data_IF_981008037347
#
_entry.id   IF_981008037347
#
_cell.length_a   1.000
_cell.length_b   1.000
_cell.length_c   1.000
_cell.angle_alpha   90.00
_cell.angle_beta   90.00
_cell.angle_gamma   90.00
#
_symmetry.space_group_name_H-M   'P 1'
#
loop_
_entity.id
_entity.type
_entity.pdbx_description
1 polymer ?
#
# COMPACT_ATOMS: atom_id res chain seq x y z
N UNK A 1 15.83 -13.54 0.02
CA UNK A 1 14.35 -13.83 0.32
C UNK A 1 13.38 -13.43 -1.27
N UNK A 2 12.71 -14.26 -1.84
CA UNK A 2 11.79 -13.90 -2.76
C UNK A 2 10.18 -13.25 -2.40
N UNK A 3 9.81 -12.78 -2.92
CA UNK A 3 8.50 -12.01 -2.21
C UNK A 3 7.11 -12.90 -2.17
N UNK A 4 7.32 -14.10 -2.97
CA UNK A 4 6.64 -15.12 -3.04
C UNK A 4 6.62 -15.77 -1.41
N UNK A 5 7.68 -15.74 -1.18
CA UNK A 5 7.96 -16.70 0.32
C UNK A 5 7.80 -15.95 1.10
N UNK A 6 7.72 -14.58 1.68
CA UNK A 6 7.76 -13.73 2.01
C UNK A 6 6.69 -13.75 2.38
N UNK A 7 5.41 -13.56 1.43
CA UNK A 7 3.86 -13.38 1.36
C UNK A 7 3.22 -14.36 1.76
N UNK A 8 3.43 -15.30 1.79
CA UNK A 8 3.45 -17.29 2.42
C UNK A 8 3.52 -17.28 3.74
N UNK A 9 4.80 -16.27 4.32
CA UNK A 9 4.97 -16.56 5.23
C UNK A 9 4.02 -15.83 6.29
N UNK A 10 3.66 -14.32 6.00
CA UNK A 10 2.55 -13.83 6.52
C UNK A 10 1.11 -13.99 6.46
N UNK A 11 0.72 -14.73 5.38
CA UNK A 11 -0.68 -14.75 5.22
C UNK A 11 -0.91 -16.26 6.03
N UNK A 12 0.02 -16.65 6.50
CA UNK A 12 -0.21 -17.96 7.79
C UNK A 12 -0.88 -17.23 9.16
N UNK A 13 -1.05 -15.68 9.24
CA UNK A 13 -1.23 -14.71 10.07
C UNK A 13 -1.69 -14.01 9.57
N UNK A 14 -1.45 -13.10 8.84
CA UNK A 14 -2.38 -12.04 8.29
C UNK A 14 -2.53 -12.34 7.33
N UNK A 15 -3.44 -12.91 6.23
CA UNK A 15 -3.81 -12.99 5.26
C UNK A 15 -4.22 -11.36 4.30
N UNK A 16 -4.46 -10.36 4.84
CA UNK A 16 -4.25 -9.05 4.47
C UNK A 16 -3.13 -8.40 4.55
N UNK A 17 -2.32 -8.09 5.71
CA UNK A 17 -1.15 -7.82 5.55
C UNK A 17 -0.12 -8.48 4.20
N UNK A 18 -0.32 -9.40 4.06
CA UNK A 18 0.09 -10.28 2.96
C UNK A 18 0.03 -9.84 1.72
N UNK A 19 -1.25 -9.87 1.42
CA UNK A 19 -2.07 -8.96 -0.18
C UNK A 19 -1.25 -7.82 -0.36
N UNK A 20 -1.33 -6.54 0.64
CA UNK A 20 -0.82 -5.60 0.57
C UNK A 20 0.70 -5.50 0.55
N UNK A 21 1.06 -6.15 1.41
CA UNK A 21 2.84 -6.44 1.08
C UNK A 21 2.92 -7.23 0.05
N UNK A 22 2.67 -7.78 -0.40
CA UNK A 22 2.83 -8.82 -2.09
C UNK A 22 2.65 -7.70 -3.19
N UNK A 23 1.24 -7.10 -3.22
CA UNK A 23 1.08 -6.13 -4.11
C UNK A 23 1.71 -4.58 -4.41
N UNK A 24 2.32 -3.82 -3.19
CA UNK A 24 3.11 -2.99 -2.99
C UNK A 24 4.64 -3.43 -3.02
N UNK A 25 5.15 -4.48 -3.07
CA UNK A 25 6.64 -5.14 -3.30
C UNK A 25 6.78 -4.97 -4.62
N UNK A 26 5.39 -5.81 -5.36
CA UNK A 26 5.84 -6.04 -6.60
C UNK A 26 5.35 -4.72 -7.50
N UNK A 27 4.24 -3.72 -7.42
CA UNK A 27 4.37 -2.42 -7.71
C UNK A 27 5.60 -1.69 -7.55
N UNK A 28 6.77 -1.76 -6.43
CA UNK A 28 7.97 -0.96 -6.35
C UNK A 28 9.12 -1.78 -7.18
N UNK A 29 8.88 -3.03 -7.23
CA UNK A 29 10.20 -3.69 -8.04
C UNK A 29 9.55 -3.62 -9.51
N UNK A 30 8.56 -3.33 -9.97
CA UNK A 30 8.82 -2.74 -11.29
C UNK A 30 9.07 -1.55 -11.84
N UNK A 31 10.07 -1.32 -12.87
CA UNK A 31 11.00 -0.50 -12.94
C UNK A 31 10.32 0.50 -13.82
N UNK A 32 9.06 0.25 -14.56
CA UNK A 32 8.34 0.43 -15.27
C UNK A 32 6.88 1.16 -14.77
N UNK A 33 6.63 1.31 -13.47
CA UNK A 33 5.29 1.00 -12.78
C UNK A 33 5.44 2.62 -12.74
N UNK A 34 3.92 2.45 -13.64
CA UNK A 34 3.72 4.19 -13.39
C UNK A 34 3.49 5.20 -12.20
N UNK A 35 3.80 6.27 -12.53
CA UNK A 35 3.99 7.26 -10.93
C UNK A 35 3.04 6.80 -9.64
N UNK A 36 1.52 6.51 -10.26
CA UNK A 36 0.69 5.97 -8.79
C UNK A 36 0.38 4.25 -8.52
N UNK A 37 0.01 4.08 -8.01
CA UNK A 37 -0.55 2.55 -7.97
C UNK A 37 -1.62 2.87 -8.48
N UNK A 38 -2.05 1.09 -8.75
CA UNK A 38 -3.47 0.90 -9.53
C UNK A 38 -4.49 1.04 -8.06
N UNK A 39 -5.59 1.14 -8.55
CA UNK A 39 -6.77 0.72 -7.80
C UNK A 39 -6.77 -0.62 -7.13
N UNK A 40 -6.05 -1.70 -7.07
CA UNK A 40 -6.10 -3.02 -6.83
C UNK A 40 -5.29 -2.65 -5.66
N UNK A 41 -3.80 -2.72 -6.23
CA UNK A 41 -3.14 -2.28 -5.08
C UNK A 41 -3.41 -0.99 -3.97
N UNK A 42 -4.26 -0.42 -4.22
CA UNK A 42 -4.84 0.65 -3.11
C UNK A 42 -5.91 0.38 -2.55
N UNK A 43 -6.50 -0.25 -2.99
CA UNK A 43 -7.92 -1.45 -2.14
C UNK A 43 -7.17 -2.00 -1.26
N UNK A 44 -6.06 -2.84 -1.58
CA UNK A 44 -5.45 -3.78 -1.13
C UNK A 44 -4.90 -3.27 0.37
N UNK A 45 -4.06 -2.04 0.63
CA UNK A 45 -3.62 -1.22 1.36
C UNK A 45 -4.96 -0.90 1.97
N UNK A 46 -5.47 -0.41 2.00
CA UNK A 46 -7.16 -0.43 2.64
C UNK A 46 -7.54 -1.09 3.34
N UNK A 47 -7.87 -2.23 2.78
CA UNK A 47 -8.76 -3.23 3.41
C UNK A 47 -7.61 -3.79 4.52
N UNK A 48 -6.43 -3.56 4.62
CA UNK A 48 -5.11 -4.48 5.28
C UNK A 48 -6.06 -2.86 7.05
N UNK A 49 -5.42 -1.67 6.04
CA UNK A 49 -5.86 -0.86 6.97
C UNK A 49 -6.95 -0.76 7.70
N UNK A 50 -7.54 -1.21 7.55
CA UNK A 50 -9.68 -1.04 7.89
C UNK A 50 -9.63 -2.38 9.03
N UNK A 51 -8.62 -3.66 8.39
CA UNK A 51 -8.77 -4.65 9.26
C UNK A 51 -8.21 -4.63 10.75
N UNK A 52 -7.23 -3.59 10.74
CA UNK A 52 -6.19 -2.86 12.20
C UNK A 52 -7.03 -2.06 12.83
N UNK A 53 -8.10 -1.35 12.36
CA UNK A 53 -8.98 0.05 12.42
C UNK A 53 -8.27 1.15 12.96
N UNK A 54 -7.40 1.59 11.68
CA UNK A 54 -6.57 2.51 11.65
C UNK A 54 -7.60 3.40 11.29
N UNK A 55 -8.69 3.22 10.57
CA UNK A 55 -9.32 4.35 10.59
C UNK A 55 -10.27 4.77 10.91
N UNK A 56 -10.42 4.63 12.64
CA UNK A 56 -11.13 5.03 13.50
C UNK A 56 -12.86 4.66 13.38
N UNK A 57 -13.14 6.04 13.62
CA UNK A 57 -14.71 6.51 13.02
C UNK A 57 -14.80 6.66 11.63
N UNK A 58 -14.05 6.36 10.75
CA UNK A 58 -14.09 6.11 9.09
C UNK A 58 -13.77 7.92 8.27
N UNK A 59 -13.64 8.64 9.28
CA UNK A 59 -13.73 10.63 8.36
C UNK A 59 -11.86 10.11 8.16
N UNK A 60 -11.54 10.96 7.28
CA UNK A 60 -10.39 11.33 7.79
C UNK A 60 -9.67 12.40 7.66
N UNK A 61 -9.43 12.59 9.39
CA UNK A 61 -9.27 13.30 10.21
C UNK A 61 -7.66 13.51 10.31
N UNK A 62 -6.91 14.14 10.80
CA UNK A 62 -5.48 14.06 11.12
C UNK A 62 -4.92 12.78 11.74
N UNK A 63 -5.83 12.78 12.81
CA UNK A 63 -5.70 11.44 13.84
C UNK A 63 -6.01 10.13 12.94
N UNK A 64 -6.92 10.04 12.07
CA UNK A 64 -6.79 8.68 11.63
C UNK A 64 -5.85 8.65 10.61
N UNK A 65 -5.43 9.53 9.67
CA UNK A 65 -4.50 9.76 9.39
C UNK A 65 -3.31 9.51 9.90
N UNK A 66 -2.92 10.04 11.22
CA UNK A 66 -1.80 9.69 11.58
C UNK A 66 -1.61 7.95 11.84
N UNK A 67 -2.46 7.87 12.53
CA UNK A 67 -3.27 6.01 12.90
C UNK A 67 -3.21 5.12 11.62
N UNK A 68 -3.43 5.51 10.49
CA UNK A 68 -2.89 5.47 9.02
C UNK A 68 -1.68 4.97 8.38
N UNK A 69 -0.45 5.95 8.65
CA UNK A 69 0.37 5.74 8.58
C UNK A 69 1.33 5.16 9.63
N UNK A 70 0.78 5.21 10.95
CA UNK A 70 1.52 4.03 11.66
C UNK A 70 1.33 2.57 11.27
N UNK A 71 -0.25 2.32 10.87
CA UNK A 71 -0.36 1.07 10.10
C UNK A 71 0.37 0.33 8.86
N UNK A 72 0.60 1.50 8.07
CA UNK A 72 1.68 1.27 6.94
C UNK A 72 3.27 0.91 7.08
N UNK A 73 3.34 1.51 8.18
CA UNK A 73 4.84 0.87 8.98
C UNK A 73 4.81 -0.49 8.59
N UNK A 74 3.85 -1.27 8.82
CA UNK A 74 3.86 -2.91 9.34
C UNK A 74 4.15 -3.37 7.95
N UNK A 75 3.76 -3.05 6.61
CA UNK A 75 3.68 -3.08 5.56
C UNK A 75 5.44 -2.90 4.90
N UNK A 76 6.03 -1.37 5.19
CA UNK A 76 7.16 -1.31 5.07
C UNK A 76 8.28 -2.02 5.99
N UNK A 77 8.24 -2.38 7.19
CA UNK A 77 8.90 -3.29 7.79
C UNK A 77 9.14 -4.88 7.34
N UNK A 78 7.95 -5.02 7.19
CA UNK A 78 7.62 -6.50 6.27
C UNK A 78 8.26 -6.76 4.58
N UNK A 79 8.47 -5.39 3.96
CA UNK A 79 9.19 -5.34 2.68
C UNK A 79 10.67 -4.99 2.78
N UNK A 80 11.45 -4.98 4.37
CA UNK A 80 12.56 -4.28 4.54
C UNK A 80 13.56 -5.70 3.92
N UNK A 81 12.79 -7.00 4.29
CA UNK A 81 13.67 -8.33 3.56
C UNK A 81 13.89 -8.43 2.31
N UNK A 82 13.12 -7.91 1.49
CA UNK A 82 12.82 -7.86 -0.21
C UNK A 82 13.35 -6.44 -0.80
N UNK A 83 12.94 -5.23 -0.74
CA UNK A 83 13.31 -4.26 -0.95
C UNK A 83 14.79 -3.39 -0.50
N UNK A 84 15.68 -2.81 -1.64
CA UNK A 84 16.58 -2.34 -1.32
C UNK A 84 16.17 -0.83 -0.63
N UNK A 85 16.80 0.06 -0.33
CA UNK A 85 16.35 1.53 0.39
C UNK A 85 16.25 2.69 -0.28
N UNK A 86 16.94 2.47 -2.04
CA UNK A 86 15.60 3.56 -2.59
C UNK A 86 14.65 2.79 -2.64
N UNK A 87 14.25 1.47 -2.97
CA UNK A 87 12.86 0.93 -3.04
C UNK A 87 11.66 1.36 -2.15
N UNK A 88 12.47 1.10 -0.47
CA UNK A 88 11.79 1.27 1.05
C UNK A 88 11.40 3.01 0.82
N UNK A 89 12.00 4.22 0.59
CA UNK A 89 12.06 5.10 0.72
C UNK A 89 10.83 5.16 -0.34
N UNK A 90 10.87 5.22 -1.73
CA UNK A 90 9.82 5.14 -2.69
C UNK A 90 8.33 4.41 -2.33
N UNK A 91 8.46 3.50 -1.48
CA UNK A 91 7.41 2.49 -0.95
C UNK A 91 6.60 3.61 0.09
N UNK A 92 7.45 4.18 1.30
CA UNK A 92 6.87 4.43 2.04
C UNK A 92 6.21 6.11 1.86
N UNK A 93 6.74 6.80 0.67
CA UNK A 93 6.37 7.66 0.26
C UNK A 93 4.52 7.59 -0.31
N UNK A 94 4.45 6.14 -0.83
CA UNK A 94 3.55 5.62 -1.89
C UNK A 94 2.52 5.60 -0.66
N UNK A 95 2.80 4.60 0.47
CA UNK A 95 1.95 4.50 1.86
C UNK A 95 1.43 5.65 2.16
N UNK A 96 2.48 6.48 2.37
CA UNK A 96 2.33 8.26 3.42
C UNK A 96 0.91 8.81 2.38
N UNK A 97 1.16 8.38 1.00
CA UNK A 97 -0.49 9.59 0.28
C UNK A 97 -1.88 8.53 0.37
N UNK A 98 -1.00 7.41 0.38
CA UNK A 98 -2.62 6.29 0.42
C UNK A 98 -3.20 6.10 2.06
N UNK A 99 -2.28 6.30 2.89
CA UNK A 99 -2.79 7.10 4.51
C UNK A 99 -3.59 8.43 4.59
N UNK A 100 -3.26 9.28 3.44
CA UNK A 100 -3.87 10.75 3.76
C UNK A 100 -4.74 10.53 2.46
N UNK A 101 -5.22 9.60 1.89
CA UNK A 101 -6.04 9.64 0.67
C UNK A 101 -6.12 8.72 -0.12
N UNK A 102 -7.19 7.58 0.74
CA UNK A 102 -7.59 6.17 0.29
C UNK A 102 -8.03 6.14 -1.56
N UNK A 103 -8.19 6.94 -2.10
CA UNK A 103 -8.38 7.27 -3.40
C UNK A 103 -6.91 7.36 -3.71
N UNK A 104 -5.98 7.17 -3.22
CA UNK A 104 -4.15 7.62 -4.12
C UNK A 104 -4.33 6.36 -5.12
N UNK A 105 -4.78 6.54 -6.29
CA UNK A 105 -4.78 5.25 -7.28
C UNK A 105 -4.89 6.47 -8.99
N UNK A 106 -4.15 5.50 -9.35
CA UNK A 106 -4.05 6.05 -11.33
C UNK A 106 -5.67 6.39 -11.02
N UNK A 107 -6.03 7.30 -11.99
CA UNK A 107 -7.77 7.50 -12.36
C UNK A 107 -7.62 6.59 -13.58
N UNK A 108 -8.93 6.05 -13.61
CA UNK A 108 -9.63 5.09 -14.29
C UNK A 108 -10.08 6.42 -15.31
N UNK A 109 -9.07 5.61 -16.87
CA UNK A 109 -8.88 7.05 -17.65
C UNK A 109 -10.45 7.28 -17.75
N UNK A 110 -10.78 8.37 -17.46
CA UNK A 110 -11.95 9.27 -17.80
C UNK A 110 -11.66 10.03 -18.75
N UNK A 111 -11.01 9.17 -20.09
CA UNK A 111 -11.02 10.52 -21.50
C UNK A 111 -12.12 9.90 -21.91
N UNK A 112 -13.26 10.81 -21.69
CA UNK A 112 -14.57 11.29 -22.57
C UNK A 112 -13.70 12.39 -23.05
N UNK A 113 -13.95 12.22 -24.56
CA UNK A 113 -13.69 12.91 -25.72
C UNK A 113 -13.16 14.49 -25.20
N UNK A 114 -11.71 15.26 -25.58
CA UNK A 114 -11.53 16.20 -25.50
C UNK A 114 -11.88 16.03 -27.72
N UNK A 115 -12.66 16.70 -28.13
CA UNK A 115 -13.02 17.28 -28.90
C UNK A 115 -11.52 17.62 -30.12
#
# INVERSE_FOLDING_TARGET
MKTEDLTAAIARYDPLLADAVGKMVGYIQDRWAAPYPSKEQTEAVNAYLRSVHADGDGTMSENNIAHRRIATQKITISAIRVLDHEQLDRLQDVLNRIAADREYHMPEHGYGMGR
#
